data_IF_074566467122
#
_entry.id   IF_074566467122
#
_cell.length_a   1.000
_cell.length_b   1.000
_cell.length_c   1.000
_cell.angle_alpha   90.00
_cell.angle_beta   90.00
_cell.angle_gamma   90.00
#
_symmetry.space_group_name_H-M   'P 1'
#
loop_
_entity.id
_entity.type
_entity.pdbx_description
1 polymer ?
#
# COMPACT_ATOMS: atom_id res chain seq x y z
N UNK A 1 -3.54 4.59 -8.50
CA UNK A 1 -2.73 3.79 -7.68
C UNK A 1 -2.51 2.70 -7.20
N UNK A 2 -1.59 1.85 -7.04
CA UNK A 2 -1.37 0.84 -6.63
C UNK A 2 -1.72 0.27 -4.88
N UNK A 3 -2.49 -0.30 -4.32
CA UNK A 3 -2.80 -0.90 -3.18
C UNK A 3 -1.87 -1.77 -2.60
N UNK A 4 -0.98 -1.77 -1.83
CA UNK A 4 0.02 -2.65 -1.40
C UNK A 4 0.13 -3.62 0.09
N UNK A 5 -0.49 -4.24 0.15
CA UNK A 5 -0.42 -4.98 1.81
C UNK A 5 0.78 -5.56 1.77
N UNK A 6 1.79 -5.53 2.81
CA UNK A 6 2.82 -5.79 2.61
C UNK A 6 3.08 -6.46 4.15
N UNK A 7 3.39 -7.99 4.22
CA UNK A 7 3.65 -9.03 5.81
C UNK A 7 4.15 -9.69 5.45
N UNK A 8 5.22 -10.24 6.92
CA UNK A 8 6.24 -11.06 6.32
C UNK A 8 7.71 -10.17 7.36
N UNK A 9 8.93 -10.89 6.99
CA UNK A 9 9.72 -10.29 7.16
C UNK A 9 10.53 -9.22 6.67
N UNK A 10 11.49 -8.30 6.97
CA UNK A 10 11.24 -6.70 6.19
C UNK A 10 10.11 -5.93 6.09
N UNK A 11 9.40 -6.24 6.49
CA UNK A 11 8.16 -5.15 6.22
C UNK A 11 8.60 -3.74 6.35
N UNK A 12 8.91 -3.41 6.97
CA UNK A 12 9.52 -2.23 7.29
C UNK A 12 10.64 -1.27 6.20
N UNK A 13 11.45 -2.08 5.80
CA UNK A 13 12.27 -1.94 5.02
C UNK A 13 11.47 -2.09 3.37
N UNK A 14 10.83 -2.57 3.30
CA UNK A 14 9.82 -2.62 1.45
C UNK A 14 8.98 -1.89 1.65
N UNK A 15 8.60 -1.11 2.90
CA UNK A 15 7.45 0.08 2.91
C UNK A 15 8.36 1.38 2.53
N UNK A 16 9.46 0.90 3.07
CA UNK A 16 10.60 2.62 2.82
C UNK A 16 10.90 2.53 1.66
N UNK A 17 11.32 1.08 0.92
CA UNK A 17 12.08 0.94 -0.47
C UNK A 17 10.47 1.37 -1.44
N UNK A 18 9.28 1.20 -1.19
CA UNK A 18 8.22 1.69 -2.01
C UNK A 18 8.08 2.89 -1.73
N UNK A 19 7.94 3.57 -0.76
CA UNK A 19 7.79 4.82 -0.44
C UNK A 19 8.98 5.59 -1.21
N UNK A 20 9.93 5.08 -1.72
CA UNK A 20 11.22 6.27 -2.08
C UNK A 20 11.27 5.66 -3.78
N UNK A 21 10.35 4.66 -4.09
CA UNK A 21 10.25 4.57 -5.84
C UNK A 21 9.68 5.47 -6.48
N UNK A 22 9.21 6.40 -5.80
CA UNK A 22 8.53 7.55 -6.62
C UNK A 22 6.91 6.95 -7.79
N UNK A 23 6.83 6.16 -7.14
CA UNK A 23 4.93 5.41 -8.05
C UNK A 23 4.48 5.93 -6.81
N UNK A 24 2.94 5.77 -7.51
CA UNK A 24 1.70 6.46 -6.23
C UNK A 24 1.27 4.62 -5.66
N UNK A 25 2.16 4.84 -4.61
CA UNK A 25 1.49 3.31 -3.92
C UNK A 25 1.25 3.67 -2.14
N UNK A 26 -0.36 3.06 -2.03
CA UNK A 26 -0.71 3.62 -0.91
C UNK A 26 -0.68 2.16 -0.06
N UNK A 27 -0.01 1.95 0.98
CA UNK A 27 0.11 0.75 2.08
C UNK A 27 -1.09 0.14 3.10
N UNK A 28 -1.44 -0.80 2.28
CA UNK A 28 -2.44 -1.29 3.07
C UNK A 28 -2.14 -1.97 4.76
N UNK A 29 -2.65 -1.77 5.69
CA UNK A 29 -1.98 -2.73 7.28
C UNK A 29 -2.95 -4.44 7.24
N UNK A 30 -4.11 -4.42 6.15
CA UNK A 30 -4.97 -4.90 5.82
C UNK A 30 -5.55 -5.64 4.45
N UNK A 31 -6.55 -6.90 4.55
CA UNK A 31 -7.45 -7.27 3.16
C UNK A 31 -8.49 -5.95 3.22
N UNK A 32 -9.38 -5.77 4.37
CA UNK A 32 -10.36 -5.12 4.91
C UNK A 32 -9.99 -3.77 4.18
N UNK A 33 -9.23 -3.03 4.85
CA UNK A 33 -8.04 -1.81 4.70
C UNK A 33 -7.85 -1.63 3.15
N UNK A 34 -7.46 -2.54 2.51
CA UNK A 34 -6.54 -2.62 1.22
C UNK A 34 -7.92 -2.40 0.26
N UNK A 35 -8.85 -2.96 0.54
CA UNK A 35 -10.23 -2.83 -0.25
C UNK A 35 -10.94 -1.84 -0.12
N UNK A 36 -10.82 -1.42 1.22
CA UNK A 36 -11.64 0.23 1.65
C UNK A 36 -10.83 1.36 0.69
N UNK A 37 -9.45 1.11 0.63
CA UNK A 37 -8.36 2.44 -0.04
C UNK A 37 -8.60 1.92 -1.53
N UNK A 38 -8.96 1.08 -2.28
CA UNK A 38 -8.81 0.69 -3.72
C UNK A 38 -10.20 1.49 -3.54
N UNK A 39 -11.14 1.09 -3.05
CA UNK A 39 -12.35 2.06 -3.74
C UNK A 39 -12.58 3.40 -3.83
N UNK A 40 -11.94 4.15 -2.57
CA UNK A 40 -11.97 5.30 -2.30
C UNK A 40 -10.67 5.86 -3.19
N UNK A 41 -9.58 5.64 -3.97
CA UNK A 41 -9.00 5.47 -4.60
C UNK A 41 -9.34 5.80 -6.40
N UNK A 42 -10.55 5.07 -6.60
CA UNK A 42 -11.13 5.21 -7.94
C UNK A 42 -12.18 6.59 -7.81
N UNK A 43 -12.78 7.03 -6.25
CA UNK A 43 -13.76 7.48 -6.34
C UNK A 43 -12.93 9.26 -6.35
N UNK A 44 -11.61 9.38 -6.33
CA UNK A 44 -11.36 10.43 -5.87
C UNK A 44 -10.76 10.99 -7.01
#
# INVERSE_FOLDING_TARGET
PVIVRLEGTNVDLGKKMLQTSGLNIISAEGLTDAAQQAVKAVVA
#
